data_IF_908189217521
#
_entry.id   IF_908189217521
#
_cell.length_a   1.000
_cell.length_b   1.000
_cell.length_c   1.000
_cell.angle_alpha   90.00
_cell.angle_beta   90.00
_cell.angle_gamma   90.00
#
_symmetry.space_group_name_H-M   'P 1'
#
loop_
_entity.id
_entity.type
_entity.pdbx_description
1 polymer ?
#
# COMPACT_ATOMS: atom_id res chain seq x y z
N UNK A 1 -1.20 -17.14 -7.48
CA UNK A 1 -0.45 -16.31 -6.17
C UNK A 1 -1.18 -15.80 -5.15
N UNK A 2 -1.22 -15.83 -4.09
CA UNK A 2 -1.77 -14.92 -3.24
C UNK A 2 -0.53 -14.46 -2.45
N UNK A 3 -0.53 -13.54 -1.71
CA UNK A 3 0.22 -12.42 -1.27
C UNK A 3 0.03 -11.45 -0.35
N UNK A 4 0.46 -11.06 0.54
CA UNK A 4 0.08 -9.78 1.37
C UNK A 4 1.05 -8.47 0.70
N UNK A 5 0.47 -7.51 0.79
CA UNK A 5 0.67 -6.21 0.32
C UNK A 5 0.48 -5.23 1.70
N UNK A 6 1.60 -4.47 2.41
CA UNK A 6 1.53 -3.66 3.66
C UNK A 6 1.89 -2.10 2.48
N UNK A 7 1.00 -1.63 2.64
CA UNK A 7 0.56 -0.46 2.12
C UNK A 7 0.80 1.20 3.64
N UNK A 8 2.42 0.99 3.99
CA UNK A 8 2.64 1.87 4.41
C UNK A 8 3.39 3.53 4.60
N UNK A 9 3.54 4.05 5.40
CA UNK A 9 4.01 4.86 5.49
C UNK A 9 4.23 6.27 6.58
N UNK A 10 3.10 5.75 7.78
CA UNK A 10 3.35 6.45 8.82
C UNK A 10 2.74 8.24 9.10
N UNK A 11 3.16 8.87 7.93
CA UNK A 11 2.88 10.00 8.21
C UNK A 11 0.98 10.48 7.71
N UNK A 12 0.22 10.92 8.00
CA UNK A 12 -0.70 11.41 7.73
C UNK A 12 -1.12 12.34 6.10
N UNK A 13 -1.96 11.94 5.79
CA UNK A 13 -1.70 12.49 4.46
C UNK A 13 -0.93 12.54 2.83
N UNK A 14 -0.12 11.13 3.10
CA UNK A 14 1.13 11.04 2.05
C UNK A 14 0.64 10.64 1.10
N UNK A 15 -0.95 9.58 0.91
CA UNK A 15 -1.47 9.25 -0.08
C UNK A 15 -1.86 7.52 0.29
N UNK A 16 -1.40 7.44 1.49
CA UNK A 16 -1.56 5.79 1.66
C UNK A 16 -2.89 5.04 1.28
N UNK A 17 -4.11 5.20 1.42
CA UNK A 17 -5.13 4.81 1.09
C UNK A 17 -5.27 5.14 -0.74
N UNK A 18 -4.61 6.47 -0.77
CA UNK A 18 -4.96 6.29 -2.57
C UNK A 18 -4.40 5.36 -2.81
N UNK A 19 -2.74 5.04 -2.77
CA UNK A 19 -2.01 3.74 -3.20
C UNK A 19 -3.01 3.07 -3.19
N UNK A 20 -3.47 2.14 -1.77
CA UNK A 20 -3.99 1.43 -1.39
C UNK A 20 -5.44 1.10 -1.90
N UNK A 21 -5.91 1.84 -2.38
CA UNK A 21 -7.56 1.92 -3.83
C UNK A 21 -6.63 1.75 -5.15
N UNK A 22 -5.50 2.43 -5.50
CA UNK A 22 -5.06 1.88 -7.10
C UNK A 22 -4.54 0.69 -6.83
N UNK A 23 -3.74 0.12 -6.08
CA UNK A 23 -3.30 -1.38 -6.06
C UNK A 23 -4.62 -2.34 -5.70
N UNK A 24 -5.78 -2.45 -4.99
CA UNK A 24 -6.33 -3.06 -4.98
C UNK A 24 -7.65 -2.82 -6.19
N UNK A 25 -8.00 -1.84 -6.71
CA UNK A 25 -8.61 -1.61 -7.88
C UNK A 25 -7.90 -2.09 -9.20
N UNK A 26 -6.45 -2.19 -8.79
CA UNK A 26 -5.31 -3.08 -10.39
C UNK A 26 -5.77 -4.30 -10.18
N UNK A 27 -5.53 -4.74 -9.01
CA UNK A 27 -5.53 -6.63 -8.76
C UNK A 27 -6.64 -6.96 -8.74
N UNK A 28 -8.02 -6.32 -8.19
CA UNK A 28 -9.52 -6.62 -8.95
C UNK A 28 -9.64 -6.56 -10.32
N UNK A 29 -9.79 -5.25 -11.09
CA UNK A 29 -10.40 -5.14 -12.21
C UNK A 29 -9.38 -4.87 -13.57
N UNK A 30 -8.09 -5.16 -13.10
CA UNK A 30 -7.03 -5.29 -14.34
C UNK A 30 -6.77 -6.63 -13.98
N UNK A 31 -6.18 -7.17 -13.13
CA UNK A 31 -5.48 -8.35 -12.95
C UNK A 31 -6.83 -9.84 -12.79
N UNK A 32 -7.99 -9.21 -12.71
CA UNK A 32 -9.17 -10.26 -12.30
C UNK A 32 -8.45 -11.23 -11.12
N UNK A 33 -8.23 -10.64 -9.93
CA UNK A 33 -7.36 -11.44 -8.54
C UNK A 33 -8.38 -11.18 -7.48
N UNK A 34 -9.02 -12.26 -6.84
CA UNK A 34 -9.70 -12.40 -5.43
C UNK A 34 -8.79 -10.95 -4.39
N UNK A 35 -9.46 -10.29 -4.21
CA UNK A 35 -8.81 -9.02 -3.11
C UNK A 35 -9.28 -9.10 -1.88
N UNK A 36 -8.19 -9.12 -0.55
CA UNK A 36 -9.00 -9.04 0.71
C UNK A 36 -8.14 -7.65 1.49
N UNK A 37 -9.35 -6.97 1.67
CA UNK A 37 -8.53 -5.55 1.67
C UNK A 37 -8.90 -5.22 3.32
N UNK A 38 -7.75 -5.07 4.00
CA UNK A 38 -7.78 -4.80 5.37
C UNK A 38 -7.49 -3.14 6.03
N UNK A 39 -7.88 -2.89 6.48
CA UNK A 39 -8.48 -1.13 6.74
C UNK A 39 -7.76 -1.39 8.45
N UNK A 40 -6.43 -1.00 8.31
CA UNK A 40 -6.22 -0.32 10.09
C UNK A 40 -5.63 0.97 10.50
N UNK A 41 -6.45 2.01 9.95
CA UNK A 41 -7.25 2.73 10.56
C UNK A 41 -8.45 2.85 10.31
N UNK A 42 -8.73 2.13 11.90
CA UNK A 42 -10.38 2.64 12.26
C UNK A 42 -11.32 3.41 12.39
N UNK A 43 -10.78 4.67 12.49
CA UNK A 43 -11.47 5.93 12.32
C UNK A 43 -11.72 6.30 10.83
N UNK A 44 -11.18 6.51 9.74
CA UNK A 44 -10.99 6.93 8.47
C UNK A 44 -11.03 5.36 7.77
N UNK A 45 -11.38 4.47 7.17
CA UNK A 45 -11.19 3.23 6.67
C UNK A 45 -11.59 3.65 5.06
N UNK A 46 -10.41 4.39 4.51
CA UNK A 46 -10.78 5.36 3.34
C UNK A 46 -11.00 4.47 2.04
N UNK A 47 -10.62 3.11 1.69
CA UNK A 47 -10.09 2.40 0.93
C UNK A 47 -11.69 1.59 0.97
N UNK A 48 -11.94 0.91 2.08
CA UNK A 48 -12.72 0.41 2.19
C UNK A 48 -14.09 0.81 2.03
N UNK A 49 -14.36 2.11 2.52
CA UNK A 49 -15.57 2.83 2.28
C UNK A 49 -15.36 3.25 0.69
N UNK A 50 -14.43 3.27 -0.18
CA UNK A 50 -14.32 3.43 -1.81
C UNK A 50 -14.35 2.28 -2.48
N UNK A 51 -14.10 1.18 -1.72
CA UNK A 51 -13.87 -0.29 -2.75
C UNK A 51 -14.66 -1.53 -1.98
N UNK A 52 -15.36 -1.26 -0.99
CA UNK A 52 -15.94 -2.17 -0.13
C UNK A 52 -16.97 -3.49 -1.11
N UNK A 53 -17.94 -2.61 -1.89
CA UNK A 53 -18.79 -3.67 -2.15
C UNK A 53 -18.25 -4.41 -3.92
N UNK A 54 -17.16 -3.77 -4.22
CA UNK A 54 -15.96 -4.06 -5.60
C UNK A 54 -15.02 -5.09 -5.86
N UNK A 55 -14.75 -5.43 -4.01
CA UNK A 55 -13.80 -6.22 -3.80
C UNK A 55 -14.32 -7.47 -2.79
N UNK A 56 -13.37 -8.93 -2.77
CA UNK A 56 -14.07 -9.77 -2.38
C UNK A 56 -14.02 -10.09 -0.87
N UNK A 57 -13.22 -9.22 0.10
CA UNK A 57 -13.88 -8.97 1.08
C UNK A 57 -12.97 -7.70 1.44
N UNK A 58 -13.49 -7.70 3.02
CA UNK A 58 -13.23 -6.16 4.15
C UNK A 58 -12.89 -6.51 5.14
N UNK A 59 -11.76 -5.95 5.60
CA UNK A 59 -11.94 -5.94 7.41
C UNK A 59 -11.19 -4.80 7.56
N UNK A 60 -11.35 -4.40 9.15
CA UNK A 60 -10.96 -2.99 10.09
C UNK A 60 -10.81 -3.81 11.36
N UNK A 61 -9.34 -3.61 11.56
CA UNK A 61 -8.72 -3.76 12.62
C UNK A 61 -8.06 -2.73 13.30
N UNK A 62 -7.60 -3.24 14.43
CA UNK A 62 -7.09 -1.55 15.40
C UNK A 62 -5.59 -1.80 15.43
N UNK A 63 -4.95 -1.72 14.58
CA UNK A 63 -3.42 -2.12 14.37
C UNK A 63 -2.77 -1.41 15.61
N UNK A 64 -3.71 -0.63 16.13
CA UNK A 64 -2.59 -0.07 17.57
C UNK A 64 -2.95 -1.16 19.15
N UNK A 65 -4.18 -2.10 18.51
CA UNK A 65 -3.78 -2.50 19.81
C UNK A 65 -2.98 -4.33 19.43
N UNK A 66 -2.84 -4.97 20.54
CA UNK A 66 -2.47 -6.74 19.74
C UNK A 66 -3.56 -7.20 19.57
N UNK A 67 -4.95 -7.22 19.91
CA UNK A 67 -5.62 -7.59 19.70
C UNK A 67 -6.39 -7.39 18.39
N UNK A 68 -5.65 -6.08 17.49
CA UNK A 68 -6.26 -5.60 16.58
C UNK A 68 -5.13 -6.67 15.48
N UNK A 69 -4.03 -6.97 15.80
CA UNK A 69 -2.64 -7.83 14.73
C UNK A 69 -3.78 -9.55 14.69
N UNK A 70 -4.05 -9.51 16.22
CA UNK A 70 -4.58 -11.00 16.19
C UNK A 70 -5.88 -11.23 15.26
N UNK A 71 -7.38 -10.30 15.18
CA UNK A 71 -7.66 -10.15 14.42
C UNK A 71 -7.40 -9.92 12.87
N UNK A 72 -6.69 -9.02 12.58
CA UNK A 72 -6.13 -8.84 11.16
C UNK A 72 -4.99 -10.29 10.31
N UNK A 73 -4.40 -11.08 11.44
CA UNK A 73 -3.90 -12.33 10.92
C UNK A 73 -4.79 -13.28 10.75
N UNK A 74 -5.37 -13.94 12.09
CA UNK A 74 -6.66 -14.68 11.42
C UNK A 74 -7.69 -14.68 10.52
N UNK A 75 -7.60 -13.59 10.15
CA UNK A 75 -8.57 -12.90 9.05
C UNK A 75 -7.23 -13.39 7.75
N UNK A 76 -6.24 -12.79 7.38
CA UNK A 76 -5.47 -13.40 6.77
C UNK A 76 -5.23 -14.60 6.47
N UNK A 77 -5.22 -15.76 7.60
CA UNK A 77 -5.29 -16.60 7.63
C UNK A 77 -6.58 -17.39 6.85
N UNK A 78 -7.71 -16.84 7.13
CA UNK A 78 -9.07 -17.33 6.41
C UNK A 78 -9.12 -16.90 5.27
N UNK A 79 -8.39 -16.06 4.43
CA UNK A 79 -8.78 -15.63 3.05
C UNK A 79 -7.65 -15.74 2.19
N UNK A 80 -6.40 -16.44 2.75
CA UNK A 80 -5.22 -17.50 2.32
C UNK A 80 -5.49 -17.01 0.54
N UNK A 81 -6.52 -17.67 0.07
CA UNK A 81 -7.42 -17.93 -1.09
C UNK A 81 -7.11 -16.64 -1.94
N UNK A 82 -6.98 -15.37 -1.28
CA UNK A 82 -7.21 -13.49 -2.02
C UNK A 82 -5.75 -13.03 -1.61
N UNK A 83 -5.25 -12.22 -2.26
CA UNK A 83 -4.69 -11.16 -1.95
C UNK A 83 -4.55 -10.12 -1.23
N UNK A 84 -4.04 -10.29 -0.21
CA UNK A 84 -4.57 -9.02 0.64
C UNK A 84 -3.23 -8.06 0.87
N UNK A 85 -4.44 -6.48 0.53
CA UNK A 85 -3.87 -5.46 0.89
C UNK A 85 -4.18 -5.31 1.87
N UNK A 86 -3.42 -4.44 2.62
CA UNK A 86 -3.43 -3.74 3.82
C UNK A 86 -2.98 -2.29 3.61
N UNK A 87 -4.42 -1.59 4.65
CA UNK A 87 -4.27 -0.26 3.95
C UNK A 87 -3.70 0.15 5.71
N UNK A 88 -2.42 0.88 5.61
CA UNK A 88 -2.06 1.00 7.23
C UNK A 88 -2.57 2.45 7.79
N UNK A 89 -2.83 2.80 9.10
CA UNK A 89 -3.46 3.90 9.71
C UNK A 89 -2.00 4.61 9.51
N UNK A 90 -1.88 6.17 10.37
CA UNK A 90 -1.05 6.83 9.97
C UNK A 90 -0.07 6.44 11.93
N UNK A 91 0.90 6.90 11.96
CA UNK A 91 0.81 6.43 13.81
C UNK A 91 1.57 5.11 14.02
N UNK A 92 2.13 4.66 12.42
CA UNK A 92 1.88 2.89 13.01
C UNK A 92 2.84 2.04 13.27
N UNK A 93 4.50 3.30 12.86
CA UNK A 93 5.51 2.72 13.70
C UNK A 93 5.85 2.07 14.77
N UNK A 94 5.01 2.90 15.92
CA UNK A 94 5.21 2.35 17.33
C UNK A 94 4.74 0.81 17.59
N UNK A 95 3.63 0.80 16.59
CA UNK A 95 2.92 -0.18 16.66
C UNK A 95 3.33 -1.87 15.60
N UNK A 96 4.08 -1.09 14.60
CA UNK A 96 5.15 -2.14 13.75
C UNK A 96 6.42 -2.43 14.56
N UNK A 97 6.81 -1.47 15.33
CA UNK A 97 7.90 -1.88 16.30
C UNK A 97 7.70 -2.99 17.42
N UNK A 98 6.61 -2.93 17.85
CA UNK A 98 6.10 -3.51 18.60
C UNK A 98 5.36 -5.22 18.64
N UNK A 99 4.59 -5.15 16.96
CA UNK A 99 4.25 -6.51 16.73
C UNK A 99 4.28 -6.78 15.31
N UNK A 100 4.85 -6.08 14.71
CA UNK A 100 5.84 -6.52 12.66
C UNK A 100 6.28 -7.52 12.69
N UNK A 101 6.67 -7.94 13.71
CA UNK A 101 7.18 -9.13 13.71
C UNK A 101 6.28 -10.27 13.62
N UNK A 102 5.09 -10.61 14.36
CA UNK A 102 3.97 -11.04 13.98
C UNK A 102 3.57 -11.14 12.10
N UNK A 103 3.52 -9.97 12.03
CA UNK A 103 3.17 -9.62 10.01
C UNK A 103 4.10 -10.71 9.66
N UNK A 104 5.39 -10.30 9.78
CA UNK A 104 6.43 -11.16 9.00
C UNK A 104 6.66 -12.96 9.19
N UNK A 105 6.64 -13.32 10.59
CA UNK A 105 5.99 -14.58 10.57
C UNK A 105 4.63 -14.84 10.45
N UNK A 106 4.05 -14.17 10.42
CA UNK A 106 2.64 -14.43 9.74
C UNK A 106 2.85 -15.00 8.30
N UNK A 107 3.24 -14.33 7.77
CA UNK A 107 3.59 -14.31 6.60
C UNK A 107 4.53 -15.66 6.26
N UNK A 108 5.31 -16.44 6.29
CA UNK A 108 6.44 -16.74 6.77
C UNK A 108 5.68 -17.97 6.95
N UNK A 109 4.65 -18.29 8.23
CA UNK A 109 4.22 -19.06 8.73
C UNK A 109 3.08 -20.08 7.79
N UNK A 110 2.11 -18.89 6.85
CA UNK A 110 1.03 -19.58 5.89
C UNK A 110 1.83 -19.69 4.20
N UNK A 111 3.30 -19.52 4.18
CA UNK A 111 4.08 -19.65 2.87
C UNK A 111 3.50 -18.27 2.12
N UNK A 112 2.99 -17.46 2.67
CA UNK A 112 2.46 -16.49 1.89
C UNK A 112 3.91 -15.41 1.78
N UNK A 113 4.24 -15.13 0.25
CA UNK A 113 4.96 -13.66 0.15
C UNK A 113 4.66 -12.33 1.19
N UNK A 114 5.21 -11.30 2.15
CA UNK A 114 4.73 -10.13 1.60
C UNK A 114 5.80 -9.55 1.43
N UNK A 115 4.98 -8.23 0.96
CA UNK A 115 5.50 -7.09 0.19
C UNK A 115 5.31 -5.61 0.76
N UNK A 116 6.13 -5.01 0.77
CA UNK A 116 6.14 -3.84 1.87
C UNK A 116 6.26 -2.82 0.64
N UNK A 117 5.03 -1.39 0.27
CA UNK A 117 4.88 -0.59 -0.29
C UNK A 117 4.96 0.45 0.42
N UNK A 118 5.80 1.48 0.79
CA UNK A 118 6.41 2.42 1.85
C UNK A 118 5.75 4.02 0.93
N UNK A 119 4.68 4.48 1.26
CA UNK A 119 4.04 5.95 0.77
C UNK A 119 5.42 7.16 1.56
N UNK A 120 5.76 7.69 0.31
CA UNK A 120 6.75 8.85 0.60
C UNK A 120 5.82 9.96 0.37
N UNK A 121 5.76 11.41 1.14
CA UNK A 121 6.21 12.71 0.31
C UNK A 121 7.80 13.41 0.66
N UNK A 122 8.42 13.94 -0.21
CA UNK A 122 9.69 14.22 -0.78
C UNK A 122 9.91 15.13 0.33
N UNK A 123 9.86 15.13 1.63
CA UNK A 123 10.21 15.60 2.52
C UNK A 123 10.79 14.92 4.09
N UNK A 124 11.55 15.37 4.51
CA UNK A 124 12.90 14.46 5.87
C UNK A 124 11.89 14.19 6.57
N UNK A 125 10.84 14.10 6.71
CA UNK A 125 9.68 13.58 7.97
C UNK A 125 9.57 12.00 7.78
N UNK A 126 8.97 11.86 5.97
CA UNK A 126 8.38 11.06 5.67
C UNK A 126 10.13 9.97 5.73
N UNK A 127 11.25 10.48 5.41
CA UNK A 127 12.26 9.90 5.17
C UNK A 127 12.64 9.19 7.05
N UNK A 128 12.44 10.09 7.95
CA UNK A 128 12.58 10.04 9.11
C UNK A 128 11.61 8.49 9.76
N UNK A 129 10.89 8.83 9.23
CA UNK A 129 9.55 7.63 9.60
C UNK A 129 9.96 6.26 8.59
N UNK A 130 10.68 6.23 7.63
CA UNK A 130 10.48 4.87 6.51
C UNK A 130 12.10 4.51 7.70
N UNK A 131 13.04 5.50 7.78
CA UNK A 131 14.38 4.87 8.36
C UNK A 131 13.55 4.18 10.24
N UNK A 132 13.44 4.36 10.63
CA UNK A 132 12.31 3.85 12.01
C UNK A 132 11.64 2.72 11.79
N UNK A 133 10.66 2.70 10.68
CA UNK A 133 9.98 1.48 9.84
C UNK A 133 11.38 0.62 9.89
N UNK A 134 12.28 0.89 9.38
CA UNK A 134 13.51 -0.02 8.62
C UNK A 134 14.25 -0.75 9.81
N UNK A 135 14.34 -0.27 11.31
CA UNK A 135 14.95 -0.75 11.87
C UNK A 135 14.01 -1.73 12.62
N UNK A 136 12.52 -2.34 12.62
CA UNK A 136 11.89 -2.96 12.72
C UNK A 136 11.30 -3.87 12.04
N UNK A 137 11.81 -3.88 10.47
CA UNK A 137 11.71 -4.76 9.53
C UNK A 137 12.38 -5.05 8.87
N UNK A 138 13.46 -5.89 8.51
CA UNK A 138 14.49 -6.11 7.84
C UNK A 138 14.32 -6.74 6.59
N UNK A 139 12.71 -6.81 5.76
CA UNK A 139 12.77 -7.40 4.69
C UNK A 139 13.07 -6.38 3.65
N UNK A 140 13.01 -6.53 2.38
CA UNK A 140 12.44 -5.50 1.42
C UNK A 140 11.52 -4.58 1.80
N UNK A 141 11.50 -3.19 1.09
CA UNK A 141 10.97 -2.17 1.40
C UNK A 141 10.83 -1.44 -0.13
N UNK A 142 9.76 -1.36 -1.08
CA UNK A 142 10.11 -0.60 -2.10
C UNK A 142 9.00 0.78 -1.42
N UNK A 143 9.80 2.09 -1.81
CA UNK A 143 9.26 3.37 -1.99
C UNK A 143 8.32 3.54 -2.85
N UNK A 144 7.51 4.27 -2.15
CA UNK A 144 6.27 4.38 -3.07
C UNK A 144 6.55 6.28 -3.33
N UNK A 145 7.08 6.81 -4.06
CA UNK A 145 6.61 8.39 -4.55
C UNK A 145 5.79 8.91 -4.80
N UNK A 146 4.99 9.58 -3.93
CA UNK A 146 3.43 9.74 -4.39
C UNK A 146 3.70 11.38 -4.90
N UNK A 147 3.40 11.50 -6.41
CA UNK A 147 4.23 12.51 -7.45
C UNK A 147 3.25 14.15 -7.12
N UNK A 148 2.05 13.70 -5.90
CA UNK A 148 0.97 14.61 -6.34
C UNK A 148 2.03 15.86 -4.99
N UNK A 149 3.22 14.96 -4.27
CA UNK A 149 3.55 16.64 -3.52
C UNK A 149 5.01 16.83 -4.51
N UNK A 150 5.64 15.86 -5.70
CA UNK A 150 6.72 16.02 -5.98
C UNK A 150 6.46 15.88 -7.76
N UNK A 151 5.98 16.83 -8.33
CA UNK A 151 5.00 16.57 -9.89
C UNK A 151 6.12 16.02 -10.98
N UNK A 152 7.53 16.76 -10.66
CA UNK A 152 8.73 16.14 -11.26
C UNK A 152 9.03 15.04 -11.55
N UNK A 153 8.27 14.27 -9.88
CA UNK A 153 8.98 12.77 -10.24
C UNK A 153 10.07 12.57 -9.49
N UNK A 154 10.91 13.83 -8.71
CA UNK A 154 12.47 14.05 -8.35
C UNK A 154 12.47 13.03 -7.24
N UNK A 155 11.72 12.92 -6.26
CA UNK A 155 12.36 12.93 -5.15
C UNK A 155 13.41 12.76 -4.01
N UNK A 156 13.94 14.48 -4.89
CA UNK A 156 15.34 14.58 -4.49
C UNK A 156 15.71 14.36 -2.91
N UNK A 157 15.09 14.64 -2.02
CA UNK A 157 15.09 14.47 -0.56
C UNK A 157 15.53 12.92 -0.28
N UNK A 158 14.70 12.02 -0.95
CA UNK A 158 15.14 10.50 -0.95
C UNK A 158 16.18 10.28 -1.88
N UNK A 159 16.30 10.52 -3.15
CA UNK A 159 17.28 10.22 -3.80
C UNK A 159 19.31 10.56 -3.14
N UNK A 160 18.86 11.70 -2.32
CA UNK A 160 20.26 12.48 -1.98
C UNK A 160 20.65 11.42 -0.46
N UNK A 161 19.56 11.12 -0.22
CA UNK A 161 19.82 10.19 1.52
C UNK A 161 20.43 9.05 1.48
N UNK A 162 21.05 8.72 2.66
CA UNK A 162 21.49 7.36 3.07
C UNK A 162 20.92 6.36 2.88
N UNK A 163 19.19 6.51 3.21
CA UNK A 163 18.73 5.47 3.36
C UNK A 163 17.86 4.65 2.08
N UNK A 164 18.05 5.64 1.02
CA UNK A 164 18.38 4.74 -0.45
C UNK A 164 18.99 3.86 -0.51
N UNK A 165 20.40 4.30 -0.12
CA UNK A 165 21.32 2.75 -0.08
C UNK A 165 20.95 1.95 0.48
N UNK A 166 20.65 2.34 1.80
CA UNK A 166 19.94 0.67 2.24
C UNK A 166 18.76 0.00 1.70
N UNK A 167 17.85 0.76 1.37
CA UNK A 167 16.94 0.31 0.73
C UNK A 167 17.46 -0.53 -0.83
N UNK A 168 17.85 0.09 -1.77
CA UNK A 168 19.05 -0.68 -2.69
C UNK A 168 19.56 -2.34 -2.14
N UNK A 169 19.95 -1.61 -0.89
CA UNK A 169 20.92 -2.96 -0.40
C UNK A 169 19.91 -4.06 -0.47
N UNK A 170 18.67 -4.05 0.31
CA UNK A 170 17.69 -4.59 0.45
C UNK A 170 16.82 -5.05 -1.03
N UNK A 171 17.27 -4.30 -1.80
CA UNK A 171 16.47 -5.01 -3.12
C UNK A 171 15.35 -4.31 -3.33
N UNK A 172 15.13 -2.87 -2.35
CA UNK A 172 13.84 -1.77 -2.67
C UNK A 172 13.91 -1.21 -3.41
N UNK A 173 13.13 -0.63 -4.24
CA UNK A 173 13.37 0.24 -5.38
C UNK A 173 12.61 1.76 -5.23
N UNK A 174 12.78 2.79 -5.80
CA UNK A 174 11.75 3.81 -5.81
C UNK A 174 11.03 3.82 -6.79
N UNK A 175 9.62 3.92 -6.85
CA UNK A 175 8.55 3.83 -8.12
C UNK A 175 7.77 5.17 -7.40
N UNK A 176 7.72 6.49 -8.76
CA UNK A 176 6.51 6.95 -8.87
C UNK A 176 5.39 6.64 -8.75
N UNK A 177 4.23 6.88 -7.84
CA UNK A 177 3.05 7.27 -7.82
C UNK A 177 2.28 8.32 -8.46
N UNK A 178 1.62 7.33 -10.12
CA UNK A 178 1.05 8.46 -10.91
C UNK A 178 -0.02 9.56 -10.07
N UNK A 179 0.08 11.39 -10.72
CA UNK A 179 -0.37 12.02 -10.61
C UNK A 179 -1.80 11.84 -11.01
N UNK A 180 -2.76 11.63 -10.26
CA UNK A 180 -4.67 11.91 -11.25
C UNK A 180 -5.43 13.07 -10.78
N UNK A 181 -5.81 13.70 -12.10
CA UNK A 181 -6.13 15.34 -12.10
C UNK A 181 -7.44 14.91 -10.28
N UNK A 182 -6.96 16.60 -10.43
CA UNK A 182 -7.68 17.10 -8.99
C UNK A 182 -9.03 16.62 -8.98
N UNK A 183 -10.24 16.72 -10.27
CA UNK A 183 -11.31 16.43 -9.99
C UNK A 183 -11.36 14.93 -9.66
N UNK A 184 -10.69 13.82 -10.51
CA UNK A 184 -11.17 12.57 -10.48
C UNK A 184 -10.11 11.94 -9.12
N UNK A 185 -9.22 12.35 -8.52
CA UNK A 185 -8.79 12.26 -7.11
C UNK A 185 -9.54 12.77 -6.19
N UNK A 186 -10.22 13.88 -6.17
CA UNK A 186 -11.48 14.40 -5.36
C UNK A 186 -12.85 13.48 -4.68
N UNK A 187 -13.28 12.76 -6.57
CA UNK A 187 -14.71 12.13 -6.70
C UNK A 187 -14.02 10.31 -5.98
N UNK A 188 -12.58 10.19 -5.85
CA UNK A 188 -12.05 9.25 -5.34
C UNK A 188 -12.13 9.37 -3.67
N UNK A 189 -11.14 10.17 -3.44
CA UNK A 189 -11.29 10.13 -1.88
C UNK A 189 -12.08 11.27 -0.70
N UNK A 190 -12.90 11.97 -1.98
CA UNK A 190 -14.31 12.89 -0.72
C UNK A 190 -15.47 11.91 -1.25
N UNK A 191 -16.07 12.05 -2.57
CA UNK A 191 -17.12 11.08 -3.25
C UNK A 191 -17.31 9.38 -2.68
N UNK A 192 -16.07 8.92 -2.91
CA UNK A 192 -15.63 7.28 -2.04
C UNK A 192 -16.16 6.51 -3.86
N UNK A 193 -15.99 6.99 -4.61
CA UNK A 193 -16.19 6.67 -5.65
C UNK A 193 -14.69 5.66 -6.31
N UNK A 194 -15.31 4.38 -6.14
CA UNK A 194 -13.78 3.92 -6.89
C UNK A 194 -13.56 3.85 -8.51
N UNK A 195 -12.30 3.78 -8.62
CA UNK A 195 -11.89 3.91 -10.06
C UNK A 195 -12.51 3.14 -11.12
N UNK A 196 -13.35 2.39 -11.06
CA UNK A 196 -13.72 1.57 -11.82
C UNK A 196 -15.52 2.17 -11.69
N UNK A 197 -15.82 2.26 -10.39
CA UNK A 197 -17.40 2.94 -10.63
C UNK A 197 -17.21 4.57 -11.54
N UNK A 198 -16.00 4.98 -11.77
CA UNK A 198 -15.89 6.42 -12.00
C UNK A 198 -15.60 6.36 -13.33
N UNK A 199 -14.93 5.30 -13.96
CA UNK A 199 -15.11 4.87 -15.42
C UNK A 199 -16.32 4.58 -16.30
N UNK A 200 -17.31 3.59 -15.50
CA UNK A 200 -18.40 3.24 -15.79
C UNK A 200 -19.47 4.66 -16.15
N UNK A 201 -19.13 5.68 -15.99
CA UNK A 201 -19.91 7.02 -15.86
C UNK A 201 -19.32 8.04 -16.23
N UNK A 202 -18.18 8.40 -16.16
CA UNK A 202 -17.53 9.27 -16.67
C UNK A 202 -17.38 9.92 -18.19
N UNK A 203 -16.94 10.76 -18.65
CA UNK A 203 -17.21 11.48 -19.19
C UNK A 203 -15.57 11.15 -20.51
N UNK A 204 -16.11 11.01 -21.83
CA UNK A 204 -14.75 11.04 -22.73
C UNK A 204 -13.14 11.35 -22.19
N UNK A 205 -13.34 12.39 -21.37
CA UNK A 205 -11.70 12.78 -21.28
C UNK A 205 -11.45 12.13 -19.96
N UNK A 206 -12.00 12.45 -18.82
CA UNK A 206 -11.94 12.04 -17.70
C UNK A 206 -12.17 10.11 -17.71
N UNK A 207 -12.52 9.38 -18.36
CA UNK A 207 -12.54 8.07 -18.88
C UNK A 207 -10.85 7.67 -19.44
N UNK A 208 -10.70 8.38 -20.46
CA UNK A 208 -8.52 8.60 -21.38
C UNK A 208 -8.01 8.87 -19.89
N UNK A 209 -8.05 9.94 -18.86
CA UNK A 209 -7.09 10.17 -18.02
C UNK A 209 -7.29 9.61 -16.90
N UNK A 210 -8.33 8.60 -16.61
CA UNK A 210 -8.46 7.70 -15.42
C UNK A 210 -7.81 6.37 -15.89
N UNK A 211 -7.95 6.03 -17.18
CA UNK A 211 -7.10 4.63 -17.54
C UNK A 211 -5.92 4.76 -18.24
N UNK A 212 -5.26 5.75 -18.54
CA UNK A 212 -4.32 6.02 -18.63
C UNK A 212 -3.31 6.14 -16.75
N UNK A 213 -4.15 6.74 -15.88
CA UNK A 213 -3.44 6.84 -14.88
C UNK A 213 -3.41 5.53 -14.18
N UNK A 214 -4.36 4.66 -14.42
CA UNK A 214 -4.39 3.26 -14.07
C UNK A 214 -3.23 2.19 -14.73
N UNK A 215 -2.98 2.52 -15.82
CA UNK A 215 -1.55 1.44 -16.71
C UNK A 215 -0.17 2.53 -16.05
N UNK A 216 -0.25 3.23 -15.89
CA UNK A 216 0.64 4.09 -14.75
C UNK A 216 1.01 3.49 -13.74
N UNK A 217 -0.20 3.37 -12.89
CA UNK A 217 -0.27 2.81 -11.70
C UNK A 217 0.49 1.19 -11.72
N UNK A 218 -0.19 0.94 -12.55
CA UNK A 218 0.25 -0.73 -12.67
C UNK A 218 1.74 -1.02 -12.98
N UNK A 219 2.25 -0.16 -13.87
CA UNK A 219 3.85 0.29 -13.90
C UNK A 219 4.56 0.17 -12.62
N UNK A 220 3.61 1.41 -11.66
CA UNK A 220 4.49 1.49 -10.31
C UNK A 220 4.22 0.44 -9.49
N UNK A 221 3.40 -0.50 -9.96
CA UNK A 221 3.47 -1.74 -8.87
C UNK A 221 3.87 -2.62 -9.01
N UNK A 222 4.50 -2.83 -10.35
CA UNK A 222 5.16 -4.02 -11.01
C UNK A 222 5.78 -4.87 -10.13
N UNK A 223 7.06 -4.12 -9.20
CA UNK A 223 7.99 -4.67 -8.47
C UNK A 223 7.27 -5.51 -7.39
N UNK A 224 6.21 -4.87 -6.90
CA UNK A 224 5.25 -5.40 -5.54
C UNK A 224 5.13 -6.91 -5.60
N UNK A 225 4.63 -6.84 -7.53
CA UNK A 225 3.53 -8.51 -7.76
C UNK A 225 4.43 -9.14 -8.44
N UNK A 226 5.69 -9.14 -8.39
CA UNK A 226 6.92 -9.71 -9.02
C UNK A 226 7.15 -10.94 -7.85
N UNK A 227 7.23 -11.92 -8.71
CA UNK A 227 7.63 -13.45 -7.57
C UNK A 227 8.93 -12.88 -6.54
N UNK A 228 8.28 -12.82 -5.39
CA UNK A 228 9.64 -13.07 -4.23
C UNK A 228 9.94 -13.75 -3.87
N UNK A 229 11.32 -14.38 -3.14
CA UNK A 229 11.31 -15.58 -2.74
C UNK A 229 10.89 -15.31 -1.23
N UNK A 230 10.70 -16.68 -0.26
CA UNK A 230 10.01 -16.08 0.71
C UNK A 230 10.81 -15.63 1.83
N UNK A 231 10.49 -14.45 2.58
CA UNK A 231 11.12 -13.43 3.40
C UNK A 231 11.38 -14.66 4.67
N UNK A 232 13.30 -15.50 4.82
CA UNK A 232 12.93 -16.48 5.65
C UNK A 232 13.61 -14.92 6.87
N UNK A 233 12.96 -15.09 7.68
CA UNK A 233 13.62 -14.55 9.10
C UNK A 233 14.75 -14.86 9.45
N UNK A 234 15.72 -14.17 9.33
CA UNK A 234 18.03 -14.76 9.83
C UNK A 234 17.21 -14.74 11.62
N UNK A 235 17.24 -16.35 11.81
CA UNK A 235 17.84 -16.65 12.72
C UNK A 235 18.57 -16.08 13.88
#
# INVERSE_FOLDING_TARGET
>A
MSRIIYVGGNKGGVGKSMVAIALADHLRHTRNLPVFLVETDTANPDAAKCLGTEINATLAADTRTEAGWQTMLNAIEQHQDKTCVINAGARDNDAMRRYGDYLHRGAEALAIPLAIAWVINDERDSLLALRDFMEGYPGRVDVIGNRFFDEAGSFAVYRDSRIRAEIEARGGTLRPFPILPRPLATAIKTDRRSPAAILAQAPLFERIALEKWRTDCAEAFAPLLEAQPLTTARA
#
